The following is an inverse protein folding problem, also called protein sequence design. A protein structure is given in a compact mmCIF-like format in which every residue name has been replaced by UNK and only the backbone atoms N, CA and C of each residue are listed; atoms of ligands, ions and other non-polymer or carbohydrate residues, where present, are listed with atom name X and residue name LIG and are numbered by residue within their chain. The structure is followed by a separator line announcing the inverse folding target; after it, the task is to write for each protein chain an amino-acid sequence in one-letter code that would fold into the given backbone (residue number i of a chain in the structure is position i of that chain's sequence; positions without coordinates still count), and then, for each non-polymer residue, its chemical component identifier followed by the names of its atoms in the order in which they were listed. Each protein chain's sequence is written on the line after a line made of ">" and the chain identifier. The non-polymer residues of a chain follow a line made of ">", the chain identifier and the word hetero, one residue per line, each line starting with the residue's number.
data_IF_281513781283
#
_entry.id   IF_281513781283
#
_cell.length_a   1.000
_cell.length_b   1.000
_cell.length_c   1.000
_cell.angle_alpha   90.00
_cell.angle_beta   90.00
_cell.angle_gamma   90.00
#
_symmetry.space_group_name_H-M   'P 1'
#
loop_
_entity.id
_entity.type
_entity.pdbx_description
1 polymer ?
#
# COMPACT_ATOMS: atom_id res chain seq x y z
N UNK A 1 13.43 -18.13 -15.47
CA UNK A 1 13.64 -17.70 -14.19
C UNK A 1 12.63 -16.97 -13.63
N UNK A 2 11.84 -17.07 -12.66
CA UNK A 2 11.14 -15.88 -12.18
C UNK A 2 11.76 -15.14 -11.21
N UNK A 3 10.96 -13.97 -11.42
CA UNK A 3 11.60 -12.77 -10.49
C UNK A 3 11.09 -12.77 -9.28
N UNK A 4 12.55 -13.07 -8.75
CA UNK A 4 12.07 -13.19 -7.30
C UNK A 4 12.35 -12.23 -6.47
N UNK A 5 12.44 -10.74 -7.03
CA UNK A 5 12.04 -9.48 -6.58
C UNK A 5 11.25 -9.22 -5.72
N UNK A 6 11.45 -9.07 -4.33
CA UNK A 6 10.39 -8.09 -3.53
C UNK A 6 10.10 -6.67 -4.07
N UNK A 7 8.84 -6.38 -4.36
CA UNK A 7 8.29 -5.39 -5.41
C UNK A 7 8.89 -3.74 -4.78
N UNK A 8 10.12 -3.78 -3.77
CA UNK A 8 11.13 -2.55 -3.23
C UNK A 8 11.56 -3.26 -3.68
N UNK A 9 12.75 -2.08 -3.36
CA UNK A 9 14.32 -2.19 -3.22
C UNK A 9 14.77 -2.49 -1.87
N UNK A 10 15.28 -3.87 -2.18
CA UNK A 10 15.65 -4.96 -1.35
C UNK A 10 17.27 -4.81 -0.94
N UNK A 11 17.11 -3.95 0.64
CA UNK A 11 18.44 -3.80 1.09
C UNK A 11 18.72 -4.75 2.09
N UNK A 12 17.75 -5.44 2.26
CA UNK A 12 17.97 -6.29 4.10
C UNK A 12 18.52 -7.63 3.85
N UNK A 13 18.10 -8.52 2.79
CA UNK A 13 19.12 -9.86 2.42
C UNK A 13 18.55 -10.40 0.70
N UNK A 14 19.19 -11.76 1.14
CA UNK A 14 19.00 -11.82 -0.29
C UNK A 14 17.36 -12.58 -0.65
N UNK A 15 16.98 -12.87 -2.01
CA UNK A 15 15.67 -12.55 -2.42
C UNK A 15 14.69 -13.10 -1.77
N UNK A 16 15.00 -14.29 -1.59
CA UNK A 16 14.23 -15.80 -0.90
C UNK A 16 14.11 -15.40 0.63
N UNK A 17 14.98 -14.84 1.37
CA UNK A 17 14.81 -14.97 2.68
C UNK A 17 13.70 -13.37 2.66
N UNK A 18 13.93 -12.19 2.17
CA UNK A 18 12.66 -10.99 1.67
C UNK A 18 11.50 -11.80 1.47
N UNK A 19 11.34 -12.51 0.38
CA UNK A 19 10.25 -13.15 0.46
C UNK A 19 9.42 -13.80 0.93
N UNK A 20 10.23 -14.61 1.85
CA UNK A 20 9.93 -15.01 2.96
C UNK A 20 8.96 -14.33 3.86
N UNK A 21 9.74 -13.03 4.42
CA UNK A 21 9.15 -12.65 5.29
C UNK A 21 8.09 -11.83 4.56
N UNK A 22 8.14 -10.88 3.28
CA UNK A 22 6.86 -10.64 2.86
C UNK A 22 5.56 -11.55 2.68
N UNK A 23 5.90 -13.07 2.02
CA UNK A 23 4.70 -13.63 2.48
C UNK A 23 4.29 -13.29 4.13
N UNK A 24 4.93 -13.65 4.99
CA UNK A 24 4.61 -13.02 6.54
C UNK A 24 3.93 -12.10 6.52
N UNK A 25 4.42 -11.26 6.17
CA UNK A 25 3.50 -9.84 6.59
C UNK A 25 1.88 -9.90 5.52
N UNK A 26 2.35 -10.74 4.53
CA UNK A 26 0.93 -10.49 4.06
C UNK A 26 -0.24 -11.53 4.31
N UNK A 27 0.60 -12.28 5.33
CA UNK A 27 -0.47 -13.40 6.22
C UNK A 27 -0.94 -12.79 7.24
N UNK A 28 -0.07 -11.82 8.04
CA UNK A 28 -0.84 -11.28 9.54
C UNK A 28 -1.56 -10.06 8.56
N UNK A 29 -1.07 -9.38 7.59
CA UNK A 29 -2.14 -8.51 6.78
C UNK A 29 -1.76 -6.87 7.63
N UNK A 30 -1.94 -6.49 6.31
CA UNK A 30 -1.50 -4.77 6.81
C UNK A 30 -2.05 -3.51 7.76
N UNK A 31 -3.55 -3.97 8.24
CA UNK A 31 -3.58 -3.87 8.94
C UNK A 31 -2.97 -4.10 10.79
N UNK A 32 -2.68 -5.58 10.44
CA UNK A 32 -2.32 -5.99 11.62
C UNK A 32 -0.89 -5.79 12.21
N UNK A 33 -0.06 -6.08 10.86
CA UNK A 33 1.32 -5.55 10.76
C UNK A 33 1.61 -3.53 10.80
N UNK A 34 0.45 -2.96 10.73
CA UNK A 34 0.72 -1.29 11.28
C UNK A 34 0.25 -1.57 13.14
N UNK A 35 -0.80 -2.32 13.78
CA UNK A 35 -0.75 -2.51 15.03
C UNK A 35 0.43 -2.69 16.08
N UNK A 36 1.01 -3.90 15.46
CA UNK A 36 1.93 -4.18 15.51
C UNK A 36 3.22 -3.38 15.65
N UNK A 37 3.59 -3.25 14.76
CA UNK A 37 4.47 -1.94 14.45
C UNK A 37 4.20 -0.40 15.33
N UNK A 38 3.16 0.27 15.53
CA UNK A 38 2.84 1.26 16.72
C UNK A 38 3.41 1.07 17.90
N UNK A 39 2.64 -0.71 18.01
CA UNK A 39 3.14 -0.97 19.94
C UNK A 39 4.39 -1.26 19.98
N UNK A 40 5.28 -1.94 18.96
CA UNK A 40 6.46 -2.27 19.31
C UNK A 40 7.33 -0.35 19.11
N UNK A 41 6.68 0.57 18.10
CA UNK A 41 7.69 2.10 18.49
C UNK A 41 7.12 2.47 20.04
N UNK A 42 5.98 2.34 20.61
CA UNK A 42 5.85 2.76 22.07
C UNK A 42 6.38 2.10 22.86
N UNK A 43 6.24 0.81 22.93
CA UNK A 43 6.83 -0.73 23.93
C UNK A 43 7.68 -1.24 23.56
N UNK A 44 8.85 -1.66 22.62
CA UNK A 44 9.71 -2.00 22.56
C UNK A 44 10.41 -1.40 21.66
N UNK A 45 10.97 -0.23 21.71
CA UNK A 45 11.86 0.67 20.66
C UNK A 45 13.16 -0.16 20.34
N UNK A 46 13.48 -1.05 21.61
CA UNK A 46 15.19 -1.17 21.29
C UNK A 46 15.24 -2.61 20.38
N UNK A 47 13.99 -3.30 20.02
CA UNK A 47 13.77 -4.66 19.67
C UNK A 47 14.00 -4.61 18.25
N UNK A 48 14.44 -4.89 17.38
CA UNK A 48 15.02 -5.07 16.15
C UNK A 48 14.02 -5.96 15.11
N UNK A 49 13.09 -7.04 16.17
CA UNK A 49 12.37 -7.81 15.43
C UNK A 49 10.75 -7.35 15.34
N UNK A 50 10.31 -7.40 14.18
CA UNK A 50 8.74 -7.16 14.86
C UNK A 50 7.93 -8.39 14.96
N UNK A 51 8.18 -9.62 13.90
CA UNK A 51 6.83 -10.82 13.83
C UNK A 51 8.17 -11.97 13.37
N UNK A 52 8.01 -12.54 14.72
CA UNK A 52 9.07 -14.14 14.65
C UNK A 52 10.01 -13.69 13.39
N UNK A 53 11.09 -12.94 13.88
CA UNK A 53 12.42 -12.59 12.75
C UNK A 53 12.24 -12.06 11.75
N UNK A 54 10.90 -10.99 11.05
CA UNK A 54 10.96 -10.05 10.92
C UNK A 54 11.94 -8.75 11.03
N UNK A 55 12.86 -7.89 10.43
CA UNK A 55 13.47 -7.19 10.96
C UNK A 55 12.31 -5.75 10.80
N UNK A 56 12.71 -5.33 11.67
CA UNK A 56 11.67 -3.71 11.78
C UNK A 56 11.45 -2.93 10.43
N UNK A 57 12.63 -2.31 10.12
CA UNK A 57 13.06 -1.79 9.32
C UNK A 57 12.48 -2.39 8.07
N UNK A 58 12.28 -3.75 7.83
CA UNK A 58 11.86 -4.75 6.41
C UNK A 58 10.29 -4.17 6.68
N UNK A 59 9.46 -4.26 7.65
CA UNK A 59 8.02 -3.92 8.09
C UNK A 59 7.71 -2.52 7.47
N UNK A 60 8.38 -1.56 7.69
CA UNK A 60 8.52 0.05 7.75
C UNK A 60 8.14 -0.42 6.17
N UNK A 61 9.59 -0.31 5.16
CA UNK A 61 9.60 -0.42 3.94
C UNK A 61 8.43 -1.26 3.54
N UNK A 62 8.05 -2.30 3.96
CA UNK A 62 7.18 -2.82 3.29
C UNK A 62 5.63 -2.03 3.53
N UNK A 63 5.66 -1.61 4.77
CA UNK A 63 4.44 -0.75 4.80
C UNK A 63 4.30 0.36 4.27
N UNK A 64 5.49 1.30 3.89
CA UNK A 64 5.72 2.62 3.06
C UNK A 64 5.19 1.98 1.88
N UNK A 65 5.64 1.01 0.97
CA UNK A 65 5.34 0.01 0.01
C UNK A 65 3.61 0.18 -0.39
N UNK A 66 2.78 -0.15 0.72
CA UNK A 66 2.10 -0.44 0.74
C UNK A 66 1.06 1.21 0.92
N UNK A 67 1.48 1.88 1.22
CA UNK A 67 0.58 3.12 1.50
C UNK A 67 1.22 3.76 0.37
N UNK A 68 1.76 3.49 -0.33
CA UNK A 68 2.02 4.01 -1.98
C UNK A 68 1.28 3.67 -2.36
N UNK A 69 0.84 2.60 -2.35
CA UNK A 69 0.39 1.57 -3.61
C UNK A 69 -0.99 1.97 -3.17
N UNK A 70 -1.72 2.43 -1.86
CA UNK A 70 -2.73 2.95 -1.93
C UNK A 70 -3.31 4.50 -2.31
N UNK A 71 -2.34 4.97 -2.18
CA UNK A 71 -2.06 6.47 -2.97
C UNK A 71 -2.21 6.23 -4.06
N UNK A 72 -1.83 5.44 -5.12
CA UNK A 72 -1.86 5.66 -6.41
C UNK A 72 -2.96 4.80 -6.66
N UNK A 73 -3.82 3.87 -5.81
CA UNK A 73 -5.35 3.48 -6.27
C UNK A 73 -6.91 4.53 -5.60
N UNK A 74 -5.59 5.19 -4.73
CA UNK A 74 -6.70 6.43 -4.61
C UNK A 74 -6.75 7.41 -5.36
N UNK A 75 -5.76 7.93 -6.17
CA UNK A 75 -5.37 9.21 -7.12
C UNK A 75 -6.32 8.27 -8.47
N UNK A 76 -6.40 6.91 -8.92
CA UNK A 76 -7.03 6.78 -10.16
C UNK A 76 -8.97 7.06 -9.83
N UNK A 77 -8.62 6.29 -8.70
CA UNK A 77 -10.39 6.50 -7.92
C UNK A 77 -11.12 7.59 -7.95
N UNK A 78 -10.51 9.15 -7.84
CA UNK A 78 -10.31 10.15 -7.67
C UNK A 78 -10.61 10.67 -9.07
N UNK A 79 -9.76 10.20 -9.73
CA UNK A 79 -9.63 10.99 -11.65
C UNK A 79 -11.00 10.49 -12.20
N UNK A 80 -11.20 9.21 -12.01
CA UNK A 80 -12.37 8.72 -12.71
C UNK A 80 -13.60 9.23 -11.96
N UNK A 81 -13.55 9.21 -10.61
CA UNK A 81 -15.14 10.33 -9.66
C UNK A 81 -14.86 11.57 -11.05
N UNK A 82 -14.31 12.49 -11.20
CA UNK A 82 -13.81 13.56 -11.70
C UNK A 82 -14.72 13.63 -13.19
N UNK A 83 -13.71 12.46 -13.62
CA UNK A 83 -14.10 12.53 -15.25
C UNK A 83 -15.71 12.06 -15.12
N UNK A 84 -16.34 11.19 -14.32
CA UNK A 84 -18.20 10.99 -14.59
C UNK A 84 -18.56 12.13 -14.33
N UNK A 85 -18.23 12.94 -13.13
CA UNK A 85 -18.92 14.35 -12.84
C UNK A 85 -19.30 15.47 -14.17
N UNK A 86 -17.74 15.70 -14.97
CA UNK A 86 -17.64 16.51 -15.65
C UNK A 86 -18.90 15.63 -17.18
N UNK A 87 -18.57 14.28 -17.17
CA UNK A 87 -19.64 14.40 -18.24
C UNK A 87 -21.26 14.38 -18.09
N UNK A 88 -21.47 13.80 -16.87
CA UNK A 88 -22.55 14.37 -16.08
C UNK A 88 -22.86 15.70 -16.54
N UNK A 89 -22.36 16.56 -16.14
CA UNK A 89 -22.55 18.04 -16.45
C UNK A 89 -22.37 18.89 -18.02
N UNK A 90 -22.04 17.58 -18.68
CA UNK A 90 -22.30 18.23 -20.11
C UNK A 90 -23.25 17.50 -20.64
N UNK A 91 -23.59 16.12 -20.48
CA UNK A 91 -24.87 15.84 -20.95
C UNK A 91 -26.03 16.98 -20.10
N UNK A 92 -26.10 17.15 -19.07
CA UNK A 92 -27.43 18.02 -18.23
C UNK A 92 -27.18 19.49 -19.69
N UNK A 93 -26.01 20.11 -20.01
CA UNK A 93 -25.79 21.14 -20.44
C UNK A 93 -26.27 21.08 -21.84
N UNK A 94 -26.15 20.11 -22.24
CA UNK A 94 -26.42 19.31 -23.84
C UNK A 94 -28.30 19.36 -23.78
N UNK A 95 -28.86 19.04 -22.89
CA UNK A 95 -30.28 18.22 -22.50
C UNK A 95 -31.11 19.72 -22.03
N UNK A 96 -30.57 20.78 -21.59
CA UNK A 96 -30.83 22.31 -21.36
C UNK A 96 -30.42 22.69 -22.47
N UNK A 97 -29.85 23.01 -23.17
CA UNK A 97 -29.82 23.35 -24.51
C UNK A 97 -30.77 23.38 -25.67
N UNK A 98 -31.01 21.36 -25.85
CA UNK A 98 -32.65 20.81 -26.64
C UNK A 98 -33.69 21.29 -25.93
N UNK A 99 -34.26 22.25 -24.50
CA UNK A 99 -35.04 21.75 -24.18
C UNK A 99 -35.41 23.66 -24.28
N UNK A 100 -34.81 24.37 -24.22
CA UNK A 100 -34.94 25.67 -24.30
C UNK A 100 -34.74 26.68 -25.42
#
# INVERSE_FOLDING_TARGET
>A
MSDQSVPFENRWTSGEEARHWMLRLEREGVKNVRAMYADHELNAPDKRLLIEDVPIGFARDWLAWHQQSKRSRRRNRHRVIVVLLIVVIIALAIIAWRIG
#
